data_IF_228530753579
#
_entry.id   IF_228530753579
#
_cell.length_a   1.000
_cell.length_b   1.000
_cell.length_c   1.000
_cell.angle_alpha   90.00
_cell.angle_beta   90.00
_cell.angle_gamma   90.00
#
_symmetry.space_group_name_H-M   'P 1'
#
loop_
_entity.id
_entity.type
_entity.pdbx_description
1 polymer ?
#
# COMPACT_ATOMS: atom_id res chain seq x y z
N UNK A 1 3.58 10.23 41.70
CA UNK A 1 4.71 9.75 40.51
C UNK A 1 4.30 9.64 39.53
N UNK A 2 4.25 10.66 38.65
CA UNK A 2 3.53 11.06 37.13
C UNK A 2 4.68 10.22 36.37
N UNK A 3 4.42 9.38 35.83
CA UNK A 3 4.83 8.54 34.51
C UNK A 3 4.29 9.02 33.16
N UNK A 4 5.03 10.64 32.88
CA UNK A 4 4.99 10.60 31.18
C UNK A 4 4.78 9.51 30.25
N UNK A 5 3.60 9.10 29.38
CA UNK A 5 4.02 8.21 28.26
C UNK A 5 5.41 9.10 27.63
N UNK A 6 6.02 7.74 27.68
CA UNK A 6 7.20 7.83 25.90
C UNK A 6 6.72 8.14 25.28
N UNK A 7 6.77 9.04 24.16
CA UNK A 7 6.32 9.00 22.77
C UNK A 7 7.26 7.46 22.29
N UNK A 8 6.33 7.26 21.70
CA UNK A 8 6.19 5.52 20.91
C UNK A 8 6.68 6.28 19.66
N UNK A 9 8.07 6.23 19.40
CA UNK A 9 9.06 6.68 18.01
C UNK A 9 8.41 5.43 17.57
N UNK A 10 7.37 5.37 16.87
CA UNK A 10 6.97 4.02 15.34
C UNK A 10 8.11 4.67 14.57
N UNK A 11 8.76 3.52 13.65
CA UNK A 11 9.46 3.79 13.23
C UNK A 11 8.70 4.49 11.48
N UNK A 12 8.25 5.71 10.87
CA UNK A 12 7.55 5.86 10.47
C UNK A 12 8.55 6.05 8.79
N UNK A 13 8.18 5.67 8.33
CA UNK A 13 8.60 5.28 6.79
C UNK A 13 7.48 6.45 5.71
N UNK A 14 7.57 7.18 5.40
CA UNK A 14 7.10 8.91 4.51
C UNK A 14 7.60 8.76 2.84
N UNK A 15 6.66 8.57 2.31
CA UNK A 15 6.89 9.11 0.96
C UNK A 15 6.21 10.36 0.38
N UNK A 16 6.28 10.96 -0.36
CA UNK A 16 5.09 12.51 -0.44
C UNK A 16 5.13 12.67 -2.28
N UNK A 17 4.27 13.16 -2.85
CA UNK A 17 4.29 13.16 -4.24
C UNK A 17 4.65 14.86 -4.59
N UNK A 18 4.82 15.38 -5.12
CA UNK A 18 5.73 16.24 -5.82
C UNK A 18 5.43 17.81 -5.33
N UNK A 19 4.53 17.96 -4.71
CA UNK A 19 3.63 19.09 -4.30
C UNK A 19 3.99 19.29 -2.53
N UNK A 20 4.40 17.35 -1.79
CA UNK A 20 3.57 17.60 -0.46
C UNK A 20 2.65 17.74 0.13
N UNK A 21 1.59 17.12 -0.83
CA UNK A 21 0.29 16.98 -0.51
C UNK A 21 -0.44 15.92 0.14
N UNK A 22 -0.03 15.05 -0.90
CA UNK A 22 -0.46 13.86 -0.42
C UNK A 22 0.95 13.00 -0.15
N UNK A 23 0.66 11.77 1.09
CA UNK A 23 1.83 11.09 1.64
C UNK A 23 1.33 10.20 1.95
N UNK A 24 2.39 8.85 1.98
CA UNK A 24 2.08 7.66 2.72
C UNK A 24 3.20 7.17 3.66
N UNK A 25 2.27 7.00 4.59
CA UNK A 25 3.20 6.43 6.27
C UNK A 25 2.93 5.39 6.62
N UNK A 26 4.30 4.62 6.41
CA UNK A 26 3.82 3.15 7.24
C UNK A 26 4.72 3.14 8.52
N UNK A 27 4.16 2.14 9.39
CA UNK A 27 4.56 2.34 10.70
C UNK A 27 4.61 0.89 11.15
N UNK A 28 5.56 0.26 11.85
CA UNK A 28 5.25 -1.01 12.75
C UNK A 28 4.31 -1.43 13.47
N UNK A 29 3.41 -2.59 13.37
CA UNK A 29 2.72 -3.02 13.83
C UNK A 29 2.53 -4.48 14.18
N UNK A 30 3.05 -4.26 15.32
CA UNK A 30 3.47 -6.31 15.83
C UNK A 30 4.18 -6.55 14.70
N UNK A 31 3.84 -7.49 13.41
CA UNK A 31 4.64 -8.61 13.20
C UNK A 31 5.14 -7.76 11.47
N UNK A 32 4.22 -6.60 11.01
CA UNK A 32 4.23 -5.92 9.52
C UNK A 32 4.46 -4.46 10.07
N UNK A 33 4.28 -3.59 8.91
CA UNK A 33 4.11 -2.48 8.46
C UNK A 33 2.79 -2.37 8.29
N UNK A 34 2.37 -1.51 8.79
CA UNK A 34 0.75 -1.26 7.99
C UNK A 34 0.53 0.71 7.63
N UNK A 35 0.01 0.98 7.14
CA UNK A 35 0.40 2.42 6.49
C UNK A 35 -1.07 2.46 6.01
N UNK A 36 -0.97 4.23 5.84
CA UNK A 36 -2.00 5.54 5.91
C UNK A 36 -1.47 6.26 4.55
N UNK A 37 -2.74 6.78 4.22
CA UNK A 37 -3.07 7.87 3.14
C UNK A 37 -2.76 9.00 3.69
N UNK A 38 -2.20 10.13 3.43
CA UNK A 38 -2.62 11.45 4.01
C UNK A 38 -2.74 12.55 2.84
N UNK A 39 -3.59 13.29 2.75
CA UNK A 39 -3.92 14.54 2.00
C UNK A 39 -3.82 15.63 2.95
N UNK A 40 -3.09 16.71 3.12
CA UNK A 40 -2.79 17.96 3.76
C UNK A 40 -2.36 17.60 5.52
N UNK A 41 -1.41 16.52 5.16
CA UNK A 41 -1.68 15.53 6.83
C UNK A 41 -2.98 15.33 7.12
N UNK A 42 -4.10 14.91 6.86
CA UNK A 42 -5.45 14.22 7.26
C UNK A 42 -5.15 13.13 6.87
N UNK A 43 -5.73 12.28 7.22
CA UNK A 43 -5.52 10.51 7.02
C UNK A 43 -6.73 10.62 6.32
N UNK A 44 -6.87 10.05 5.00
CA UNK A 44 -7.85 10.36 4.33
C UNK A 44 -7.85 8.32 3.59
N UNK A 45 -6.92 7.69 4.08
CA UNK A 45 -7.18 6.24 3.91
C UNK A 45 -6.44 5.46 4.80
N UNK A 46 -6.85 4.32 5.20
CA UNK A 46 -5.81 3.37 5.94
C UNK A 46 -5.88 2.10 5.35
N UNK A 47 -4.74 1.29 5.28
CA UNK A 47 -4.79 -0.46 4.92
C UNK A 47 -5.66 -1.47 5.84
N UNK A 48 -5.61 -2.14 5.34
CA UNK A 48 -6.75 -3.63 5.84
C UNK A 48 -5.84 -4.29 5.83
N UNK A 49 -4.96 -5.35 6.51
CA UNK A 49 -3.75 -5.98 6.98
C UNK A 49 -4.07 -7.68 7.44
N UNK A 50 -5.89 -7.58 7.57
CA UNK A 50 -5.85 -8.79 8.77
C UNK A 50 -5.23 -9.24 9.40
N UNK A 51 -5.59 -9.82 10.56
CA UNK A 51 -4.33 -10.66 11.56
C UNK A 51 -2.88 -11.90 11.03
N UNK A 52 -1.70 -11.98 11.87
CA UNK A 52 -0.99 -12.44 11.46
C UNK A 52 -1.02 -14.14 11.09
N UNK A 53 -2.33 -14.90 11.18
CA UNK A 53 -2.70 -16.22 10.86
C UNK A 53 -3.51 -16.41 9.51
N UNK A 54 -3.34 -14.96 8.91
CA UNK A 54 -4.15 -14.99 7.40
C UNK A 54 -3.20 -15.28 6.44
N UNK A 55 -3.12 -16.20 5.87
CA UNK A 55 -2.13 -17.06 4.43
C UNK A 55 -1.82 -15.86 3.39
N UNK A 56 -3.39 -14.98 3.24
CA UNK A 56 -4.08 -14.64 2.37
C UNK A 56 -4.37 -13.39 2.85
N UNK A 57 -3.19 -12.15 3.19
CA UNK A 57 -4.12 -10.64 3.97
C UNK A 57 -5.00 -9.94 2.75
N UNK A 58 -5.69 -9.03 3.51
CA UNK A 58 -6.32 -8.52 2.61
C UNK A 58 -5.45 -7.39 1.85
N UNK A 59 -4.21 -6.90 2.47
CA UNK A 59 -2.78 -6.39 2.22
C UNK A 59 -2.10 -6.94 2.42
N UNK A 60 -0.59 -6.40 1.73
CA UNK A 60 0.62 -7.22 1.77
C UNK A 60 1.18 -7.28 2.92
N UNK A 61 1.77 -8.44 3.64
CA UNK A 61 2.39 -8.47 4.64
C UNK A 61 3.37 -7.58 5.04
N UNK A 62 3.90 -6.36 4.63
CA UNK A 62 5.27 -6.07 4.15
C UNK A 62 6.10 -6.28 6.11
N UNK A 63 7.51 -7.22 5.87
CA UNK A 63 7.97 -7.11 7.48
C UNK A 63 9.43 -6.36 7.15
N UNK A 64 9.97 -5.39 6.41
CA UNK A 64 11.25 -4.90 5.91
C UNK A 64 10.89 -3.63 5.11
N UNK A 65 11.45 -2.32 5.28
CA UNK A 65 11.40 -1.15 4.84
C UNK A 65 12.54 -0.87 4.63
N UNK A 66 13.23 -0.01 3.07
CA UNK A 66 14.41 0.95 2.99
C UNK A 66 13.86 2.25 2.08
N UNK A 67 14.30 2.68 2.48
CA UNK A 67 14.06 4.13 1.94
C UNK A 67 15.19 4.20 0.54
N UNK A 68 14.96 4.08 -0.57
CA UNK A 68 16.11 4.34 -1.69
C UNK A 68 16.26 5.65 -2.62
N UNK A 69 17.35 5.88 -3.01
CA UNK A 69 16.84 7.06 -3.84
C UNK A 69 16.30 5.96 -5.44
N UNK A 70 15.51 6.03 -6.22
CA UNK A 70 15.32 5.39 -7.50
C UNK A 70 15.43 6.94 -8.15
N UNK A 71 16.03 7.19 -9.22
CA UNK A 71 15.88 8.17 -10.22
C UNK A 71 15.81 9.57 -9.65
N UNK A 72 16.84 9.23 -8.64
CA UNK A 72 16.80 10.93 -7.89
C UNK A 72 15.53 11.21 -6.83
N UNK A 73 14.56 10.12 -6.72
CA UNK A 73 13.59 10.38 -6.27
C UNK A 73 13.33 9.07 -4.71
N UNK A 74 13.10 9.51 -3.31
CA UNK A 74 12.78 8.76 -2.50
C UNK A 74 11.50 7.52 -2.80
N UNK A 75 11.78 6.23 -2.49
CA UNK A 75 10.85 5.12 -3.13
C UNK A 75 11.56 4.56 -2.19
N UNK A 76 10.11 4.07 -1.36
CA UNK A 76 10.00 3.30 -0.21
C UNK A 76 10.03 1.46 -1.48
N UNK A 77 11.05 0.81 -0.36
CA UNK A 77 11.09 -0.60 -1.08
C UNK A 77 10.84 -1.47 -0.10
N UNK A 78 9.64 -2.30 -0.27
CA UNK A 78 9.02 -3.20 1.43
C UNK A 78 9.53 -5.01 0.51
N UNK A 79 9.36 -5.75 1.84
CA UNK A 79 9.27 -7.39 1.33
C UNK A 79 8.54 -8.18 2.97
N UNK A 80 7.99 -8.90 2.47
CA UNK A 80 7.46 -9.63 3.50
C UNK A 80 6.63 -10.99 3.23
N UNK A 81 6.16 -11.61 4.06
CA UNK A 81 5.57 -13.01 3.83
C UNK A 81 4.41 -13.46 5.23
N UNK A 82 3.57 -14.19 4.26
CA UNK A 82 2.39 -14.97 5.18
C UNK A 82 2.31 -15.79 4.34
N UNK A 83 1.80 -17.34 5.48
CA UNK A 83 1.62 -18.38 3.95
C UNK A 83 2.58 -18.81 3.27
N UNK A 84 2.25 -19.26 1.95
CA UNK A 84 2.92 -19.56 0.84
C UNK A 84 3.61 -18.52 0.05
N UNK A 85 3.08 -17.55 0.21
CA UNK A 85 3.18 -15.94 -0.44
C UNK A 85 4.49 -15.67 -0.49
N UNK A 86 4.93 -14.90 -1.24
CA UNK A 86 6.72 -13.76 -0.66
C UNK A 86 6.00 -12.36 -1.63
N UNK A 87 5.99 -11.34 -0.88
CA UNK A 87 5.36 -10.35 -1.34
C UNK A 87 6.77 -9.41 -1.69
N UNK A 88 6.63 -7.88 -2.62
CA UNK A 88 7.46 -7.26 -2.57
C UNK A 88 6.37 -5.97 -3.04
N UNK A 89 6.76 -4.63 -2.64
CA UNK A 89 6.65 -3.44 -2.94
C UNK A 89 7.50 -2.54 -3.51
N UNK A 90 6.90 -1.61 -4.24
CA UNK A 90 7.53 -0.11 -4.21
C UNK A 90 6.25 0.79 -3.99
N UNK A 91 6.83 1.53 -3.45
CA UNK A 91 5.77 3.17 -3.42
C UNK A 91 6.70 4.17 -3.06
N UNK A 92 6.39 5.17 -4.58
CA UNK A 92 7.34 6.73 -4.91
C UNK A 92 6.53 7.53 -5.64
N UNK A 93 6.86 8.53 -5.97
CA UNK A 93 6.21 9.58 -6.93
C UNK A 93 5.59 8.83 -8.72
N UNK A 94 5.00 8.73 -8.70
CA UNK A 94 4.41 8.55 -10.34
C UNK A 94 5.29 9.72 -11.20
N UNK A 95 6.18 9.67 -11.88
CA UNK A 95 6.59 10.38 -12.59
C UNK A 95 5.53 10.86 -14.13
N UNK A 96 4.45 10.23 -14.49
CA UNK A 96 3.91 10.65 -15.24
C UNK A 96 2.54 11.74 -14.79
N UNK A 97 2.04 11.42 -13.62
CA UNK A 97 1.12 12.12 -12.70
C UNK A 97 1.84 12.41 -11.59
N UNK A 98 2.40 13.63 -11.82
CA UNK A 98 3.49 14.52 -10.83
C UNK A 98 2.40 14.86 -9.29
N UNK A 99 0.92 14.80 -9.15
CA UNK A 99 -0.17 15.11 -7.87
C UNK A 99 -0.31 13.27 -7.45
N UNK A 100 0.16 12.49 -8.24
CA UNK A 100 0.02 11.08 -7.33
C UNK A 100 0.66 10.47 -6.68
N UNK A 101 1.00 9.07 -5.77
CA UNK A 101 1.73 8.29 -5.51
C UNK A 101 1.87 6.97 -6.02
N UNK A 102 2.61 6.21 -6.40
CA UNK A 102 2.54 4.79 -7.31
C UNK A 102 2.67 3.65 -6.62
N UNK A 103 2.00 2.78 -6.48
CA UNK A 103 2.23 1.58 -5.73
C UNK A 103 2.29 0.18 -6.70
N UNK A 104 2.99 -0.45 -6.56
CA UNK A 104 3.89 -1.28 -7.30
C UNK A 104 4.12 -2.73 -6.56
N UNK A 105 2.87 -3.65 -6.47
CA UNK A 105 2.74 -4.53 -5.96
C UNK A 105 3.36 -6.06 -6.55
N UNK A 106 4.32 -7.04 -6.17
CA UNK A 106 4.35 -8.48 -6.79
C UNK A 106 3.83 -9.34 -5.36
N UNK A 107 3.52 -10.29 -5.62
CA UNK A 107 3.10 -11.73 -4.35
C UNK A 107 3.83 -12.77 -5.70
N UNK A 108 5.17 -13.35 -5.17
CA UNK A 108 5.47 -14.80 -5.89
C UNK A 108 5.22 -15.96 -5.21
N UNK A 109 3.87 -16.88 -5.34
CA UNK A 109 3.04 -17.79 -4.62
C UNK A 109 3.57 -18.98 -4.80
N UNK A 110 3.21 -20.00 -4.08
CA UNK A 110 3.72 -21.51 -3.95
C UNK A 110 2.26 -22.42 -3.92
N UNK A 111 1.19 -22.17 -3.92
CA UNK A 111 0.22 -22.29 -4.13
C UNK A 111 -0.73 -21.47 -4.78
N UNK A 112 -1.97 -21.74 -5.21
CA UNK A 112 -3.42 -20.65 -5.37
C UNK A 112 -3.72 -19.96 -4.17
N UNK A 113 -3.52 -18.70 -4.42
CA UNK A 113 -4.20 -17.74 -3.35
C UNK A 113 -5.58 -17.66 -3.56
N UNK A 114 -6.11 -17.48 -2.39
CA UNK A 114 -7.46 -17.00 -2.25
C UNK A 114 -8.19 -15.72 -2.62
N UNK A 115 -7.02 -14.66 -2.42
CA UNK A 115 -6.96 -13.64 -2.33
C UNK A 115 -5.42 -12.63 -3.00
N UNK A 116 -5.88 -11.83 -3.88
CA UNK A 116 -4.47 -11.03 -3.75
C UNK A 116 -4.70 -9.49 -4.10
N UNK A 117 -4.57 -8.53 -3.44
CA UNK A 117 -4.49 -7.31 -3.34
C UNK A 117 -4.15 -6.12 -2.14
N UNK A 118 -4.45 -5.19 -2.78
CA UNK A 118 -4.26 -3.72 -1.44
C UNK A 118 -5.84 -3.33 -0.92
N UNK A 119 -6.45 -3.51 0.13
CA UNK A 119 -7.11 -3.06 0.94
C UNK A 119 -7.26 -1.74 1.72
N UNK A 120 -8.40 -1.28 1.13
CA UNK A 120 -8.16 0.54 2.61
C UNK A 120 -9.63 0.71 3.03
N UNK A 121 -9.35 1.47 4.24
CA UNK A 121 -10.89 1.69 4.66
C UNK A 121 -10.94 3.24 3.86
N UNK A 122 -11.44 3.84 3.46
CA UNK A 122 -11.02 5.47 3.47
C UNK A 122 -12.34 6.14 3.56
N UNK A 123 -12.06 7.38 4.31
CA UNK A 123 -12.78 8.66 5.26
C UNK A 123 -12.71 9.83 4.42
N UNK A 124 -12.02 10.06 3.27
CA UNK A 124 -11.70 11.40 2.89
C UNK A 124 -11.54 11.04 1.24
N UNK A 125 -11.41 11.96 0.57
CA UNK A 125 -11.49 12.05 -0.89
C UNK A 125 -10.11 11.71 -1.16
N UNK A 126 -10.18 10.38 -2.39
CA UNK A 126 -9.22 9.91 -2.54
C UNK A 126 -9.16 9.15 -3.98
N UNK A 127 -8.39 9.42 -4.90
CA UNK A 127 -8.66 9.15 -6.15
C UNK A 127 -7.68 7.74 -6.15
N UNK A 128 -8.09 6.61 -6.15
CA UNK A 128 -7.24 5.21 -6.80
C UNK A 128 -7.21 4.82 -8.41
N UNK A 129 -6.71 4.50 -8.81
CA UNK A 129 -6.64 3.97 -10.36
C UNK A 129 -6.08 3.20 -10.50
N UNK A 130 -6.05 2.21 -10.94
CA UNK A 130 -5.42 0.87 -11.04
C UNK A 130 -5.01 0.64 -12.66
N UNK A 131 -3.47 0.53 -12.63
CA UNK A 131 -2.56 0.56 -13.73
C UNK A 131 -2.42 -0.48 -14.51
N UNK A 132 -2.32 -1.70 -13.11
CA UNK A 132 -2.33 -3.32 -13.80
C UNK A 132 -3.20 -3.77 -12.54
N UNK A 133 -4.45 -4.29 -12.68
CA UNK A 133 -5.55 -5.10 -11.81
C UNK A 133 -6.78 -4.56 -11.81
N UNK A 134 -7.48 -4.34 -10.74
CA UNK A 134 -8.96 -4.03 -10.79
C UNK A 134 -9.26 -3.03 -9.67
N UNK A 135 -9.85 -2.26 -9.17
CA UNK A 135 -10.29 -1.42 -8.43
C UNK A 135 -11.40 -1.97 -8.15
N UNK A 136 -11.86 -2.06 -6.98
CA UNK A 136 -13.20 -2.54 -6.85
C UNK A 136 -13.73 -1.56 -5.25
N UNK A 137 -14.32 -1.06 -5.30
CA UNK A 137 -15.39 0.14 -4.28
C UNK A 137 -16.75 -0.52 -3.51
N UNK A 138 -16.71 -0.47 -2.65
CA UNK A 138 -17.91 -1.00 -1.86
C UNK A 138 -17.99 -0.19 -0.48
N UNK A 139 -19.07 1.37 -0.81
CA UNK A 139 -18.77 2.39 0.64
C UNK A 139 -17.54 2.61 0.70
N UNK A 140 -17.23 2.36 1.98
CA UNK A 140 -15.79 2.88 2.54
C UNK A 140 -14.66 2.31 2.56
N UNK A 141 -14.62 1.10 1.44
CA UNK A 141 -13.69 0.40 1.43
C UNK A 141 -13.63 0.15 -0.24
N UNK A 142 -12.36 0.70 -0.51
CA UNK A 142 -11.17 0.14 -1.48
C UNK A 142 -10.26 -0.73 -1.67
N UNK A 143 -10.50 -1.74 -2.44
CA UNK A 143 -9.42 -2.95 -2.97
C UNK A 143 -9.29 -2.63 -4.46
N UNK A 144 -7.97 -2.56 -4.34
CA UNK A 144 -7.12 -2.94 -5.85
C UNK A 144 -6.65 -4.47 -6.05
N UNK A 145 -7.15 -4.69 -6.75
CA UNK A 145 -6.80 -6.67 -6.90
C UNK A 145 -5.82 -6.51 -8.12
N UNK A 146 -5.37 -7.73 -8.33
CA UNK A 146 -4.89 -8.52 -9.19
C UNK A 146 -5.95 -9.33 -9.84
N UNK A 147 -5.67 -8.83 -11.32
CA UNK A 147 -6.70 -9.39 -12.50
C UNK A 147 -6.69 -10.44 -13.06
N UNK A 148 -4.69 -11.05 -13.23
CA UNK A 148 -5.23 -12.10 -14.01
C UNK A 148 -6.24 -13.59 -12.79
N UNK A 149 -6.58 -14.74 -14.02
CA UNK A 149 -6.65 -15.52 -13.15
C UNK A 149 -6.17 -16.25 -12.47
N UNK A 150 -6.00 -16.63 -11.25
CA UNK A 150 -4.82 -17.28 -10.20
C UNK A 150 -4.98 -19.08 -10.64
N UNK A 151 -4.33 -18.84 -11.75
CA UNK A 151 -3.44 -20.12 -12.10
C UNK A 151 -2.62 -20.60 -10.82
N UNK A 152 -2.92 -22.67 -10.47
CA UNK A 152 -2.07 -23.05 -9.45
C UNK A 152 -1.22 -23.51 -10.15
N UNK A 153 0.02 -22.34 -11.10
CA UNK A 153 1.62 -22.92 -11.28
C UNK A 153 2.03 -22.32 -10.21
N UNK A 154 2.79 -23.12 -9.46
CA UNK A 154 3.49 -23.26 -8.27
C UNK A 154 5.14 -22.60 -8.33
N UNK A 155 5.14 -20.98 -9.45
CA UNK A 155 5.95 -20.73 -9.73
C UNK A 155 5.60 -19.14 -9.92
N UNK A 156 4.30 -18.58 -10.40
CA UNK A 156 3.71 -17.21 -10.80
C UNK A 156 3.69 -16.62 -9.87
N UNK A 157 4.24 -15.16 -10.42
CA UNK A 157 4.47 -13.87 -9.54
C UNK A 157 3.10 -13.19 -10.19
N UNK A 158 2.51 -12.88 -9.23
CA UNK A 158 1.18 -12.03 -9.61
C UNK A 158 1.54 -10.41 -9.11
N UNK A 159 0.95 -9.69 -9.98
CA UNK A 159 1.45 -7.73 -9.70
C UNK A 159 0.03 -7.13 -9.89
N UNK A 160 0.22 -6.29 -9.02
CA UNK A 160 -0.75 -4.96 -9.29
C UNK A 160 -0.44 -3.76 -9.01
N UNK A 161 -0.84 -3.00 -9.41
CA UNK A 161 -0.11 -1.79 -9.65
C UNK A 161 -1.24 -0.74 -9.92
N UNK A 162 -0.82 0.48 -9.00
CA UNK A 162 -2.18 1.38 -8.64
C UNK A 162 -1.45 2.89 -8.40
N UNK A 163 -2.21 4.27 -8.74
CA UNK A 163 -1.77 5.34 -8.42
C UNK A 163 -2.94 5.75 -7.31
N UNK A 164 -2.16 6.19 -6.63
CA UNK A 164 -3.38 7.36 -6.02
C UNK A 164 -3.15 8.80 -5.69
N UNK A 165 -3.98 9.16 -5.99
CA UNK A 165 -3.98 11.07 -6.14
C UNK A 165 -5.08 11.52 -5.27
N UNK A 166 -5.07 13.18 -5.65
CA UNK A 166 -5.70 14.08 -4.84
C UNK A 166 -6.59 14.19 -5.81
N UNK A 167 -7.82 13.86 -6.01
CA UNK A 167 -9.00 14.25 -6.81
C UNK A 167 -8.90 15.71 -7.15
N UNK A 168 -9.12 15.89 -8.43
CA UNK A 168 -9.24 17.39 -9.02
C UNK A 168 -10.20 17.60 -9.26
N UNK A 169 -10.46 18.72 -8.69
CA UNK A 169 -11.74 19.63 -8.68
C UNK A 169 -12.40 19.46 -9.99
N UNK A 170 -13.53 19.14 -10.22
CA UNK A 170 -14.08 19.27 -11.56
C UNK A 170 -14.96 20.94 -11.54
N UNK A 171 -13.79 21.28 -12.89
CA UNK A 171 -13.81 22.67 -13.74
C UNK A 171 -15.39 22.83 -13.93
N UNK A 172 -16.04 23.61 -12.24
CA UNK A 172 -17.59 23.83 -12.66
C UNK A 172 -17.58 24.65 -14.21
#
# INVERSE_FOLDING_TARGET
MSVSPKPSSLIVHRSVNSDGRLAVEYSWNEDRFVHRILVDDTEVARSIDSDAENDWPDSPPIQQISLEPINDQPTILGVGGAGRGHWSISVGRNPQQPNSIRFDIACRVKETPKFLGSSYRVSGELAIEAVVGEVVTEASLVRVLQRETLSGNLKDTYRWVYDVAIPEPELS
#
